data_IF_550713567824
#
_entry.id   IF_550713567824
#
_cell.length_a   1.000
_cell.length_b   1.000
_cell.length_c   1.000
_cell.angle_alpha   90.00
_cell.angle_beta   90.00
_cell.angle_gamma   90.00
#
_symmetry.space_group_name_H-M   'P 1'
#
loop_
_entity.id
_entity.type
_entity.pdbx_description
1 polymer ?
#
# COMPACT_ATOMS: atom_id res chain seq x y z
N UNK A 1 -31.08 -12.38 16.98
CA UNK A 1 -30.65 -11.75 18.20
C UNK A 1 -30.45 -10.35 18.65
N UNK A 2 -30.50 -10.22 19.55
CA UNK A 2 -29.97 -8.97 20.94
C UNK A 2 -28.86 -8.74 20.43
N UNK A 3 -28.27 -7.52 20.93
CA UNK A 3 -27.43 -6.89 21.08
C UNK A 3 -26.12 -7.80 21.80
N UNK A 4 -26.65 -8.40 22.58
CA UNK A 4 -26.07 -9.50 24.00
C UNK A 4 -25.34 -10.50 23.61
N UNK A 5 -26.38 -11.46 22.27
CA UNK A 5 -26.05 -12.54 21.65
C UNK A 5 -25.07 -12.07 20.88
N UNK A 6 -24.86 -10.84 19.94
CA UNK A 6 -23.95 -11.02 18.87
C UNK A 6 -22.23 -10.39 19.41
N UNK A 7 -22.52 -9.74 20.86
CA UNK A 7 -21.35 -9.51 21.35
C UNK A 7 -20.85 -10.65 21.80
N UNK A 8 -21.13 -11.84 22.59
CA UNK A 8 -20.98 -13.10 23.05
C UNK A 8 -20.17 -13.98 21.52
N UNK A 9 -21.03 -13.61 20.21
CA UNK A 9 -20.40 -14.69 19.49
C UNK A 9 -19.14 -13.37 19.15
N UNK A 10 -19.08 -12.71 18.97
CA UNK A 10 -17.74 -11.73 18.50
C UNK A 10 -16.53 -11.89 19.83
N UNK A 11 -17.13 -12.11 20.59
CA UNK A 11 -15.83 -12.34 22.08
C UNK A 11 -15.25 -13.68 21.77
N UNK A 12 -16.37 -14.62 21.50
CA UNK A 12 -15.71 -16.51 21.48
C UNK A 12 -15.27 -16.58 19.84
N UNK A 13 -15.55 -16.26 18.88
CA UNK A 13 -15.10 -16.27 17.02
C UNK A 13 -13.90 -15.64 17.50
N UNK A 14 -13.14 -14.76 18.10
CA UNK A 14 -11.93 -13.96 17.69
C UNK A 14 -11.14 -14.22 18.98
N UNK A 15 -11.27 -14.72 19.94
CA UNK A 15 -10.86 -14.88 21.00
C UNK A 15 -10.50 -13.19 21.85
N UNK A 16 -11.35 -12.52 21.33
CA UNK A 16 -11.35 -11.10 22.44
C UNK A 16 -11.07 -10.81 24.05
N UNK A 17 -10.30 -12.17 24.73
CA UNK A 17 -10.22 -11.75 26.02
C UNK A 17 -9.60 -10.91 26.30
N UNK A 18 -10.38 -10.16 27.72
CA UNK A 18 -9.29 -9.06 28.28
C UNK A 18 -9.83 -7.59 27.35
N UNK A 19 -10.35 -7.64 25.84
CA UNK A 19 -11.00 -6.38 25.37
C UNK A 19 -11.96 -5.95 26.00
N UNK A 20 -12.12 -4.51 26.22
CA UNK A 20 -13.30 -4.16 26.40
C UNK A 20 -14.76 -4.12 25.41
N UNK A 21 -15.50 -4.53 25.90
CA UNK A 21 -17.03 -5.05 24.73
C UNK A 21 -17.95 -3.32 25.10
N UNK A 22 -18.29 -2.34 24.87
CA UNK A 22 -19.62 -1.90 25.22
C UNK A 22 -20.29 -2.15 25.00
N UNK A 23 -21.14 -1.79 25.53
CA UNK A 23 -22.89 -2.09 25.56
C UNK A 23 -23.56 -1.34 24.27
N UNK A 24 -22.65 -0.10 24.08
CA UNK A 24 -23.32 1.16 23.33
C UNK A 24 -22.18 0.99 21.93
N UNK A 25 -21.87 -0.33 21.69
CA UNK A 25 -21.35 -0.34 20.25
C UNK A 25 -22.70 -1.41 19.44
N UNK A 26 -22.50 -1.45 18.46
CA UNK A 26 -23.85 -1.79 17.36
C UNK A 26 -22.77 -3.41 17.22
N UNK A 27 -22.82 -4.73 17.88
CA UNK A 27 -22.10 -5.48 17.71
C UNK A 27 -22.85 -6.97 16.74
N UNK A 28 -24.09 -6.17 15.94
CA UNK A 28 -24.59 -7.01 14.75
C UNK A 28 -23.64 -6.37 13.58
N UNK A 29 -23.63 -4.94 13.79
CA UNK A 29 -22.44 -4.27 12.63
C UNK A 29 -20.99 -4.39 12.55
N UNK A 30 -20.56 -4.54 13.78
CA UNK A 30 -19.15 -5.00 14.24
C UNK A 30 -18.96 -6.49 13.44
N UNK A 31 -20.06 -7.39 13.63
CA UNK A 31 -19.83 -9.01 13.30
C UNK A 31 -20.21 -8.71 11.60
N UNK A 32 -21.14 -8.17 11.21
CA UNK A 32 -21.47 -7.69 9.15
C UNK A 32 -19.53 -7.86 8.69
N UNK A 33 -19.50 -6.53 9.40
CA UNK A 33 -17.87 -5.57 9.11
C UNK A 33 -17.04 -6.74 9.60
N UNK A 34 -16.60 -7.62 9.94
CA UNK A 34 -15.60 -8.62 10.04
C UNK A 34 -14.23 -7.91 10.43
N UNK A 35 -13.97 -6.76 11.14
CA UNK A 35 -12.96 -5.98 11.29
C UNK A 35 -11.40 -6.56 11.23
N UNK A 36 -11.26 -8.08 11.60
CA UNK A 36 -10.13 -8.57 12.18
C UNK A 36 -9.54 -9.27 10.78
N UNK A 37 -8.74 -9.82 10.65
CA UNK A 37 -7.90 -10.39 9.84
C UNK A 37 -7.96 -10.88 8.50
N UNK A 38 -9.01 -9.77 7.61
CA UNK A 38 -8.98 -8.81 6.31
C UNK A 38 -8.30 -8.20 5.88
N UNK A 39 -8.81 -8.36 4.77
CA UNK A 39 -7.63 -6.57 3.97
C UNK A 39 -9.06 -5.27 3.74
N UNK A 40 -8.28 -4.36 4.54
CA UNK A 40 -9.29 -3.19 4.55
C UNK A 40 -8.49 -2.45 3.26
N UNK A 41 -7.34 -2.60 2.64
CA UNK A 41 -7.42 -1.87 1.46
C UNK A 41 -8.22 -2.52 0.10
N UNK A 42 -8.86 -1.54 -0.73
CA UNK A 42 -9.58 -1.94 -1.96
C UNK A 42 -8.62 -2.21 -3.26
N UNK A 43 -9.14 -3.06 -3.61
CA UNK A 43 -8.20 -3.42 -5.10
C UNK A 43 -6.47 -3.33 -4.74
N UNK A 44 -6.66 -4.69 -3.91
CA UNK A 44 -4.87 -4.64 -3.80
C UNK A 44 -4.07 -4.83 -4.80
N UNK A 45 -4.78 -5.35 -5.98
CA UNK A 45 -3.70 -5.57 -7.20
C UNK A 45 -4.10 -4.86 -8.48
N UNK A 46 -3.82 -3.54 -8.29
CA UNK A 46 -4.27 -1.89 -9.53
C UNK A 46 -3.97 -2.79 -10.66
N UNK A 47 -2.87 -3.52 -10.99
CA UNK A 47 -2.34 -4.05 -12.56
C UNK A 47 -2.77 -5.48 -12.75
N UNK A 48 -3.62 -5.99 -11.78
CA UNK A 48 -4.30 -7.05 -12.42
C UNK A 48 -3.24 -8.59 -12.03
N UNK A 49 -1.92 -7.79 -11.71
CA UNK A 49 -1.13 -9.11 -11.50
C UNK A 49 -0.86 -9.86 -10.01
N UNK A 50 -0.62 -10.63 -9.65
CA UNK A 50 -0.37 -11.52 -8.33
C UNK A 50 1.14 -11.69 -8.42
N UNK A 51 1.57 -11.70 -6.77
CA UNK A 51 2.96 -11.86 -6.08
C UNK A 51 3.42 -13.34 -5.93
N UNK A 52 1.90 -14.32 -6.20
CA UNK A 52 2.14 -16.10 -6.68
C UNK A 52 2.72 -16.15 -7.54
N UNK A 53 3.03 -15.49 -8.85
CA UNK A 53 3.46 -15.67 -10.01
C UNK A 53 4.92 -14.85 -10.38
N UNK A 54 5.69 -15.02 -11.08
CA UNK A 54 6.87 -13.72 -11.29
C UNK A 54 5.89 -12.99 -11.97
N UNK A 55 6.82 -11.81 -11.70
CA UNK A 55 6.60 -10.86 -12.64
C UNK A 55 6.31 -10.80 -14.02
N UNK A 56 5.16 -10.18 -15.09
CA UNK A 56 5.16 -10.40 -16.39
C UNK A 56 6.24 -9.37 -17.02
N UNK A 57 6.75 -10.22 -17.72
CA UNK A 57 8.05 -9.69 -19.01
C UNK A 57 7.61 -8.45 -19.43
N UNK A 58 8.70 -7.29 -19.68
CA UNK A 58 8.07 -6.62 -20.18
C UNK A 58 8.03 -6.54 -21.63
N UNK A 59 6.47 -6.56 -22.53
CA UNK A 59 6.54 -6.64 -23.86
C UNK A 59 7.45 -5.31 -24.58
N UNK A 60 8.47 -6.04 -25.06
CA UNK A 60 9.56 -5.25 -26.43
C UNK A 60 8.93 -5.62 -27.77
N UNK A 61 7.93 -4.45 -27.84
CA UNK A 61 6.97 -4.73 -29.15
C UNK A 61 8.20 -4.68 -30.75
N UNK A 62 9.55 -4.10 -30.50
CA UNK A 62 10.31 -4.07 -31.48
C UNK A 62 10.53 -3.34 -32.36
N UNK A 63 8.61 -2.57 -32.20
CA UNK A 63 8.21 -1.81 -33.06
C UNK A 63 8.21 -0.51 -32.19
N UNK A 64 8.21 0.58 -32.41
CA UNK A 64 7.26 1.20 -31.61
C UNK A 64 5.74 1.80 -31.87
N UNK A 65 5.57 2.02 -29.96
CA UNK A 65 3.97 1.71 -29.98
C UNK A 65 3.19 2.75 -31.09
N UNK A 66 2.20 1.69 -31.53
CA UNK A 66 1.34 2.52 -32.48
C UNK A 66 -0.07 3.43 -31.93
N UNK A 67 0.33 4.84 -31.48
CA UNK A 67 -0.55 5.64 -30.80
C UNK A 67 0.10 6.84 -30.24
N UNK A 68 -0.13 7.85 -29.32
CA UNK A 68 0.32 8.61 -28.57
C UNK A 68 1.38 8.01 -27.45
N UNK A 69 2.55 8.33 -27.19
CA UNK A 69 3.30 8.25 -26.27
C UNK A 69 3.08 7.70 -24.70
N UNK A 70 2.74 6.70 -24.45
CA UNK A 70 2.33 6.36 -23.04
C UNK A 70 2.96 7.18 -21.87
N UNK A 71 2.29 7.59 -20.72
CA UNK A 71 2.86 8.28 -19.66
C UNK A 71 2.75 8.06 -18.35
N UNK A 72 1.44 7.44 -17.98
CA UNK A 72 1.05 6.23 -16.98
C UNK A 72 1.12 4.52 -17.03
N UNK A 73 1.03 4.16 -15.87
CA UNK A 73 0.41 2.52 -15.98
C UNK A 73 -0.56 2.57 -16.51
N UNK A 74 -0.90 1.23 -17.14
CA UNK A 74 -2.26 0.19 -17.25
C UNK A 74 -2.43 -0.34 -16.28
N UNK A 75 -3.89 -0.21 -15.54
CA UNK A 75 -4.35 -1.19 -14.41
C UNK A 75 -5.77 -0.44 -14.34
N UNK A 76 -6.74 -1.31 -13.22
CA UNK A 76 -7.59 -0.48 -12.64
C UNK A 76 -7.25 0.07 -11.61
N UNK A 77 -7.27 1.37 -11.14
CA UNK A 77 -7.31 2.09 -9.89
C UNK A 77 -8.27 2.20 -9.23
N UNK A 78 -9.14 1.62 -9.52
CA UNK A 78 -10.66 1.82 -8.39
C UNK A 78 -10.58 1.45 -7.39
N UNK A 79 -10.69 2.85 -6.58
CA UNK A 79 -10.70 3.14 -4.71
C UNK A 79 -9.43 3.52 -4.65
N UNK A 80 -8.05 3.58 -5.67
CA UNK A 80 -6.57 4.63 -5.51
C UNK A 80 -7.11 5.97 -5.80
N UNK A 81 -6.31 6.76 -5.07
CA UNK A 81 -6.41 8.36 -5.25
C UNK A 81 -4.69 7.97 -6.23
N UNK A 82 -4.67 8.41 -7.62
CA UNK A 82 -3.62 8.39 -8.10
C UNK A 82 -2.73 9.82 -8.22
N UNK A 83 -1.58 9.81 -8.23
CA UNK A 83 -0.79 11.21 -9.12
C UNK A 83 0.30 10.61 -9.61
N UNK A 84 0.92 11.61 -10.32
CA UNK A 84 2.08 11.92 -10.91
C UNK A 84 2.99 12.93 -10.50
N UNK A 85 4.22 12.80 -10.30
CA UNK A 85 5.26 13.70 -10.08
C UNK A 85 6.42 13.71 -11.21
N UNK A 86 6.82 14.60 -12.33
CA UNK A 86 7.81 13.99 -13.08
C UNK A 86 8.93 14.78 -12.65
N UNK A 87 10.27 13.62 -12.55
CA UNK A 87 11.53 14.10 -12.45
C UNK A 87 12.08 14.91 -13.34
N UNK A 88 11.48 15.04 -14.34
CA UNK A 88 12.37 15.23 -15.91
C UNK A 88 13.19 14.32 -16.48
N UNK A 89 14.22 14.64 -17.60
CA UNK A 89 15.37 14.37 -17.77
C UNK A 89 16.62 14.20 -16.69
N UNK A 90 17.01 12.79 -16.92
CA UNK A 90 18.30 12.63 -16.58
C UNK A 90 19.23 12.13 -17.70
N UNK A 91 20.47 13.67 -17.24
CA UNK A 91 21.78 13.81 -17.93
C UNK A 91 22.80 13.73 -17.24
N UNK A 92 22.65 13.09 -15.89
CA UNK A 92 23.70 12.50 -15.54
C UNK A 92 24.35 11.47 -16.44
N UNK A 93 25.87 11.58 -16.01
CA UNK A 93 26.88 10.62 -16.92
C UNK A 93 26.56 10.88 -18.47
N UNK A 94 26.19 12.58 -19.18
CA UNK A 94 26.27 12.24 -20.59
C UNK A 94 27.56 13.65 -20.61
N UNK A 95 28.68 12.85 -21.63
CA UNK A 95 29.65 13.78 -21.33
C UNK A 95 29.64 15.42 -22.22
N UNK A 96 30.12 16.77 -22.05
CA UNK A 96 30.31 17.74 -22.90
C UNK A 96 30.16 17.33 -24.28
N UNK A 97 29.43 18.20 -25.30
CA UNK A 97 29.51 17.94 -26.65
C UNK A 97 28.98 16.75 -27.25
N UNK A 98 28.56 15.93 -26.38
CA UNK A 98 27.59 14.41 -26.96
C UNK A 98 25.77 15.05 -27.57
N UNK A 99 25.71 14.48 -28.58
CA UNK A 99 24.75 14.74 -29.13
C UNK A 99 23.31 13.79 -29.03
N UNK A 100 22.15 13.55 -27.96
CA UNK A 100 21.53 12.91 -26.99
C UNK A 100 20.03 13.00 -28.00
N UNK A 101 20.10 11.36 -28.52
CA UNK A 101 18.37 11.13 -29.15
C UNK A 101 17.52 11.33 -28.26
N UNK A 102 17.46 11.02 -27.11
CA UNK A 102 16.66 10.14 -26.28
C UNK A 102 17.51 10.42 -24.84
N UNK A 103 16.76 10.89 -23.69
CA UNK A 103 17.25 10.92 -22.57
C UNK A 103 16.03 10.15 -21.33
N UNK A 104 16.39 9.55 -20.62
CA UNK A 104 15.71 8.91 -19.36
C UNK A 104 14.93 9.88 -18.94
N UNK A 105 13.27 9.76 -18.67
CA UNK A 105 12.75 10.48 -17.95
C UNK A 105 12.01 9.78 -17.19
N UNK A 106 11.74 10.19 -16.30
CA UNK A 106 11.64 9.48 -14.67
C UNK A 106 10.48 10.29 -14.10
N UNK A 107 9.53 9.35 -13.37
CA UNK A 107 8.33 10.18 -12.61
C UNK A 107 8.01 8.85 -11.69
N UNK A 108 7.71 10.01 -10.63
CA UNK A 108 6.88 8.90 -9.52
C UNK A 108 5.46 8.84 -10.30
N UNK A 109 4.80 7.78 -9.77
CA UNK A 109 3.27 7.20 -10.01
C UNK A 109 2.75 6.93 -8.40
N UNK A 110 2.26 7.78 -7.82
CA UNK A 110 1.43 7.59 -6.49
C UNK A 110 -0.08 6.90 -6.45
N UNK A 111 0.40 5.74 -5.44
CA UNK A 111 -1.48 5.67 -5.24
C UNK A 111 -1.35 5.59 -3.85
N UNK A 112 -2.61 5.90 -3.25
CA UNK A 112 -2.91 6.30 -1.96
C UNK A 112 -4.13 5.65 -1.95
N UNK A 113 -4.21 5.16 0.01
CA UNK A 113 -5.49 5.29 0.05
C UNK A 113 -6.16 5.04 1.47
N UNK A 114 -7.55 5.69 1.93
CA UNK A 114 -7.31 5.92 3.41
C UNK A 114 -8.24 5.17 3.73
N UNK A 115 -7.80 4.86 5.10
CA UNK A 115 -8.74 3.41 5.49
C UNK A 115 -9.59 4.09 6.63
N UNK A 116 -10.95 4.24 6.76
CA UNK A 116 -11.66 4.66 8.31
C UNK A 116 -11.89 3.17 9.26
N UNK A 117 -11.11 3.18 10.01
CA UNK A 117 -11.25 1.78 11.07
C UNK A 117 -12.47 1.70 11.61
N UNK A 118 -13.14 2.75 11.97
CA UNK A 118 -14.51 2.87 12.63
C UNK A 118 -15.26 1.86 11.77
N UNK A 119 -15.32 2.83 10.84
CA UNK A 119 -16.03 2.03 9.22
C UNK A 119 -16.15 0.78 9.16
N UNK A 120 -14.87 0.30 9.14
CA UNK A 120 -14.26 -1.23 9.04
C UNK A 120 -14.79 -2.37 10.18
N UNK A 121 -15.58 -1.64 11.09
CA UNK A 121 -16.16 -2.32 12.69
C UNK A 121 -14.67 -2.34 13.77
N UNK A 122 -13.72 -1.53 14.14
CA UNK A 122 -12.67 -1.39 14.93
C UNK A 122 -13.37 -0.30 15.84
N UNK A 123 -13.83 -0.58 17.16
CA UNK A 123 -14.48 0.61 18.02
C UNK A 123 -13.51 1.22 18.84
N UNK A 124 -13.76 2.09 19.35
CA UNK A 124 -12.46 2.81 20.51
C UNK A 124 -12.31 2.90 21.20
N UNK A 125 -12.73 1.64 22.32
CA UNK A 125 -12.11 1.32 23.34
C UNK A 125 -10.95 0.22 22.81
N UNK A 126 -11.18 -0.68 21.69
CA UNK A 126 -10.34 -1.32 20.73
C UNK A 126 -9.06 -0.58 20.41
N UNK A 127 -8.88 0.25 19.65
CA UNK A 127 -8.23 1.32 19.50
C UNK A 127 -7.27 1.82 20.22
N UNK A 128 -7.92 2.41 21.53
CA UNK A 128 -7.29 3.43 22.58
C UNK A 128 -6.67 2.38 23.48
N UNK A 129 -7.45 1.12 23.96
CA UNK A 129 -7.08 0.51 24.99
C UNK A 129 -6.35 -0.89 24.84
N UNK A 130 -6.96 -1.73 24.01
CA UNK A 130 -6.68 -2.57 23.46
C UNK A 130 -4.93 -2.22 22.34
N UNK A 131 -5.16 -1.70 21.20
CA UNK A 131 -4.56 -1.12 20.21
C UNK A 131 -3.97 -2.48 19.59
N UNK A 132 -5.01 -3.16 18.75
CA UNK A 132 -4.58 -4.21 18.15
C UNK A 132 -3.62 -3.88 17.04
N UNK A 133 -2.34 -4.94 17.10
CA UNK A 133 -1.77 -5.15 15.60
C UNK A 133 -2.24 -4.68 14.48
N UNK A 134 -1.93 -3.76 13.34
CA UNK A 134 -2.03 -3.03 12.10
C UNK A 134 -1.00 -3.33 11.08
N UNK A 135 -0.87 -4.58 10.44
CA UNK A 135 0.14 -4.94 9.66
C UNK A 135 -0.12 -4.77 8.20
N UNK A 136 0.71 -4.37 8.01
CA UNK A 136 0.98 -3.19 6.55
C UNK A 136 2.03 -4.51 6.15
N UNK A 137 1.54 -5.12 4.55
CA UNK A 137 2.34 -5.54 3.90
C UNK A 137 2.28 -4.86 2.35
N UNK A 138 2.93 -5.36 1.21
CA UNK A 138 3.18 -4.28 -0.29
C UNK A 138 4.05 -5.42 -0.73
N UNK A 139 3.89 -5.62 -2.42
CA UNK A 139 4.86 -6.07 -3.00
C UNK A 139 5.20 -5.40 -4.27
N UNK A 140 6.29 -4.86 -4.52
CA UNK A 140 6.53 -4.52 -5.51
C UNK A 140 7.68 -4.93 -6.34
N UNK A 141 7.68 -4.63 -7.82
CA UNK A 141 8.14 -5.15 -8.66
C UNK A 141 9.70 -4.90 -8.49
N UNK A 142 10.59 -5.68 -8.15
CA UNK A 142 12.07 -5.58 -8.91
C UNK A 142 12.58 -4.88 -10.22
N UNK A 143 12.75 -3.73 -10.50
CA UNK A 143 13.11 -3.59 -11.79
C UNK A 143 14.30 -2.89 -11.90
N UNK A 144 14.83 -2.50 -13.00
CA UNK A 144 16.18 -2.18 -13.40
C UNK A 144 16.27 -0.55 -14.09
N UNK A 145 15.00 -0.07 -13.51
CA UNK A 145 14.86 1.60 -14.20
C UNK A 145 15.41 2.46 -13.19
N UNK A 146 15.83 2.26 -11.89
CA UNK A 146 16.45 3.03 -10.96
C UNK A 146 17.43 2.62 -9.89
N UNK A 147 18.16 3.27 -9.00
CA UNK A 147 18.59 2.45 -7.53
C UNK A 147 17.57 2.54 -6.59
N UNK A 148 16.64 3.33 -6.67
CA UNK A 148 15.28 3.90 -5.86
C UNK A 148 13.63 3.97 -6.78
N UNK A 149 13.36 2.87 -7.19
CA UNK A 149 12.21 2.22 -7.50
C UNK A 149 10.63 2.63 -6.76
N UNK A 150 10.86 2.38 -5.09
CA UNK A 150 9.58 2.25 -4.84
C UNK A 150 9.72 2.88 -3.23
N UNK A 151 8.36 3.58 -3.08
CA UNK A 151 8.57 4.28 -1.26
C UNK A 151 7.19 3.77 -1.31
N UNK A 152 7.16 3.22 0.37
CA UNK A 152 6.08 3.00 1.14
C UNK A 152 5.89 4.03 2.23
N UNK A 153 4.86 5.02 2.25
CA UNK A 153 4.49 5.61 3.20
C UNK A 153 3.43 5.42 4.00
N UNK A 154 2.93 4.69 5.53
CA UNK A 154 1.96 4.65 5.92
C UNK A 154 1.87 5.42 7.49
N UNK A 155 1.10 5.86 7.32
CA UNK A 155 0.36 6.54 8.83
C UNK A 155 -0.93 6.45 9.52
N UNK A 156 -0.96 6.32 10.49
CA UNK A 156 -1.91 6.08 11.96
C UNK A 156 -2.36 7.60 11.91
N UNK A 157 -3.40 7.88 11.86
CA UNK A 157 -4.17 9.13 12.03
C UNK A 157 -5.16 9.45 12.59
N UNK A 158 -5.57 10.05 13.46
CA UNK A 158 -6.36 10.83 14.55
C UNK A 158 -7.47 10.81 14.07
N UNK A 159 -8.59 11.03 14.97
CA UNK A 159 -9.99 11.25 14.39
C UNK A 159 -10.73 12.50 13.43
N UNK A 160 -9.50 13.61 13.38
CA UNK A 160 -9.65 14.53 12.63
C UNK A 160 -9.35 14.22 11.11
N UNK A 161 -8.66 12.86 11.17
CA UNK A 161 -7.64 12.20 9.77
C UNK A 161 -6.74 13.47 9.20
N UNK A 162 -6.14 14.10 9.90
CA UNK A 162 -4.93 14.87 9.42
C UNK A 162 -3.92 14.71 10.41
N UNK A 163 -4.38 14.33 12.12
CA UNK A 163 -3.06 14.38 13.27
C UNK A 163 -2.56 13.16 12.75
N UNK A 164 -1.20 13.66 12.49
CA UNK A 164 -0.23 12.25 12.81
C UNK A 164 0.01 11.39 14.32
N UNK A 165 -0.31 10.27 14.00
CA UNK A 165 -0.07 9.63 15.66
C UNK A 165 1.37 8.57 15.84
N UNK A 166 1.46 7.92 14.34
CA UNK A 166 2.90 7.50 14.29
C UNK A 166 2.71 7.18 12.88
N UNK A 167 4.15 7.31 12.14
CA UNK A 167 4.03 6.89 10.79
C UNK A 167 5.63 5.49 10.64
N UNK A 168 4.87 4.68 9.59
CA UNK A 168 6.43 4.04 8.85
C UNK A 168 6.73 4.34 7.54
N UNK A 169 7.99 4.73 7.13
CA UNK A 169 8.45 4.82 5.65
C UNK A 169 9.40 4.05 5.57
N UNK A 170 9.70 3.27 4.28
CA UNK A 170 10.50 2.41 3.63
C UNK A 170 10.79 3.14 2.03
N UNK A 171 12.14 3.08 1.80
CA UNK A 171 12.24 3.50 0.23
C UNK A 171 13.90 2.56 0.25
N UNK A 172 13.67 1.33 -0.04
CA UNK A 172 14.58 0.50 -0.16
C UNK A 172 15.48 0.99 -1.46
N UNK A 173 17.13 0.61 -1.80
CA UNK A 173 17.94 0.91 -2.53
C UNK A 173 18.20 -0.53 -3.45
N UNK A 174 18.02 -0.24 -5.04
CA UNK A 174 18.41 -1.77 -5.24
C UNK A 174 19.75 -1.35 -6.03
N UNK A 175 20.29 -3.05 -6.09
CA UNK A 175 21.36 -3.28 -6.50
C UNK A 175 21.58 -3.56 -7.91
N UNK A 176 21.58 -2.70 -8.71
CA UNK A 176 21.15 -2.87 -10.65
C UNK A 176 22.47 -3.44 -11.10
N UNK A 177 23.38 -4.37 -10.69
CA UNK A 177 24.38 -5.04 -11.04
C UNK A 177 23.90 -6.14 -10.01
N UNK A 178 22.87 -6.69 -9.83
CA UNK A 178 22.80 -8.08 -8.99
C UNK A 178 20.95 -8.17 -9.19
N UNK A 179 20.51 -8.32 -11.12
CA UNK A 179 18.90 -8.13 -10.82
C UNK A 179 18.42 -9.77 -10.73
N UNK A 180 17.14 -10.19 -10.31
CA UNK A 180 16.88 -11.17 -10.52
C UNK A 180 15.18 -11.09 -10.80
N UNK A 181 14.52 -10.06 -11.05
CA UNK A 181 13.38 -9.87 -11.79
C UNK A 181 12.24 -10.51 -10.90
N UNK A 182 12.16 -10.28 -9.88
CA UNK A 182 11.12 -10.80 -8.61
C UNK A 182 10.20 -9.85 -8.07
N UNK A 183 9.36 -10.13 -7.63
CA UNK A 183 8.41 -9.29 -6.56
C UNK A 183 9.20 -9.14 -4.97
N UNK A 184 9.44 -8.44 -4.33
CA UNK A 184 9.73 -8.28 -2.85
C UNK A 184 8.61 -7.68 -1.95
N UNK A 185 8.77 -8.40 -1.09
CA UNK A 185 8.05 -7.66 0.01
C UNK A 185 8.24 -6.92 0.74
N UNK A 186 7.62 -6.36 0.65
CA UNK A 186 7.48 -4.82 2.61
C UNK A 186 6.29 -5.16 3.35
N UNK A 187 6.98 -5.10 4.76
CA UNK A 187 6.28 -5.95 6.23
C UNK A 187 6.11 -4.98 6.92
N UNK A 188 5.42 -4.25 7.28
CA UNK A 188 5.59 -3.64 9.11
C UNK A 188 4.37 -3.90 9.64
N UNK A 189 4.43 -4.21 10.72
CA UNK A 189 3.66 -4.02 11.89
C UNK A 189 4.16 -3.12 13.06
N UNK A 190 2.35 -1.92 12.82
CA UNK A 190 2.34 -1.18 14.07
C UNK A 190 1.31 -1.99 15.37
N UNK A 191 3.04 -1.82 16.43
CA UNK A 191 2.06 -2.15 17.64
C UNK A 191 1.97 -1.17 18.75
N UNK A 192 1.71 -1.21 19.77
CA UNK A 192 1.57 0.02 20.55
C UNK A 192 1.95 1.36 20.16
N UNK A 193 0.80 1.88 19.49
CA UNK A 193 0.77 3.09 18.82
C UNK A 193 0.49 3.99 20.00
N UNK A 194 -0.37 3.52 20.46
CA UNK A 194 -1.15 4.98 21.54
C UNK A 194 -2.48 4.92 21.09
N UNK A 195 -3.11 5.98 22.17
CA UNK A 195 -4.80 6.11 21.86
C UNK A 195 -4.78 6.72 20.62
N UNK A 196 -6.29 7.23 19.90
CA UNK A 196 -6.39 7.88 19.25
C UNK A 196 -6.55 7.43 17.51
N UNK A 197 -5.87 6.37 17.61
CA UNK A 197 -5.67 6.08 15.74
C UNK A 197 -7.43 5.70 15.40
N UNK A 198 -7.38 6.40 14.49
CA UNK A 198 -9.00 6.53 13.73
C UNK A 198 -8.31 5.87 12.11
N UNK A 199 -7.82 6.26 11.01
CA UNK A 199 -7.41 6.23 10.27
C UNK A 199 -5.93 5.42 9.92
N UNK A 200 -6.28 4.71 8.70
CA UNK A 200 -4.76 4.64 8.80
C UNK A 200 -4.38 4.49 6.77
N UNK A 201 -3.58 5.68 6.79
CA UNK A 201 -3.32 6.30 5.16
C UNK A 201 -2.18 5.61 4.79
N UNK A 202 -2.65 4.82 3.88
CA UNK A 202 -1.48 3.86 2.92
C UNK A 202 -1.39 4.65 1.63
N UNK A 203 -0.22 4.76 1.50
CA UNK A 203 1.05 6.00 -0.03
C UNK A 203 1.96 5.15 -0.37
N UNK A 204 1.67 4.16 -1.63
CA UNK A 204 3.18 4.00 -1.92
C UNK A 204 3.34 4.74 -3.33
N UNK A 205 4.87 4.88 -3.72
CA UNK A 205 4.98 5.64 -4.89
C UNK A 205 6.46 4.49 -5.92
N UNK A 206 6.00 4.54 -7.27
CA UNK A 206 6.84 3.47 -8.12
C UNK A 206 6.76 4.35 -9.07
N UNK A 207 8.22 4.17 -9.48
CA UNK A 207 9.28 4.68 -10.11
C UNK A 207 9.09 4.44 -11.84
N UNK A 208 8.67 5.25 -12.70
CA UNK A 208 8.79 4.80 -13.97
C UNK A 208 9.49 5.37 -14.54
N UNK A 209 9.97 4.94 -16.00
CA UNK A 209 10.87 5.67 -16.96
C UNK A 209 10.13 5.61 -18.13
N UNK A 210 10.20 6.90 -18.85
CA UNK A 210 9.74 7.05 -20.59
C UNK A 210 11.03 7.39 -21.03
N UNK A 211 11.26 6.78 -22.53
CA UNK A 211 12.36 6.82 -23.03
C UNK A 211 11.93 6.83 -25.07
N UNK A 212 12.13 5.91 -25.02
CA UNK A 212 11.63 5.24 -26.40
C UNK A 212 10.01 4.93 -25.95
N UNK A 213 9.74 4.35 -25.17
CA UNK A 213 8.60 3.70 -24.81
C UNK A 213 8.13 3.91 -23.33
N UNK A 214 7.54 3.44 -22.30
CA UNK A 214 7.13 3.22 -20.99
C UNK A 214 7.59 2.52 -20.38
N UNK A 215 8.17 2.47 -19.30
CA UNK A 215 8.59 1.40 -18.47
C UNK A 215 8.12 1.66 -17.23
N UNK A 216 6.83 0.90 -16.52
CA UNK A 216 6.03 0.85 -15.18
C UNK A 216 7.40 0.22 -14.28
N UNK A 217 7.17 0.41 -13.20
CA UNK A 217 7.59 -0.65 -11.85
C UNK A 217 6.01 -0.99 -11.38
N UNK A 218 5.84 -2.05 -11.15
CA UNK A 218 4.61 -2.76 -11.02
C UNK A 218 4.47 -2.79 -9.18
N UNK A 219 3.25 -2.85 -8.98
CA UNK A 219 2.76 -3.52 -7.36
C UNK A 219 1.74 -4.34 -7.32
N UNK A 220 1.57 -4.96 -6.21
CA UNK A 220 0.31 -6.25 -6.08
C UNK A 220 0.16 -6.35 -4.29
N UNK A 221 -0.76 -6.96 -4.04
CA UNK A 221 -0.65 -7.61 -2.69
C UNK A 221 -0.86 -6.45 -1.24
N UNK A 222 -1.46 -5.45 -1.89
CA UNK A 222 -0.95 -4.11 -1.04
C UNK A 222 -2.17 -4.47 0.01
N UNK A 223 -2.13 -4.48 1.78
CA UNK A 223 -2.49 -5.00 2.56
C UNK A 223 -2.45 -4.08 3.74
N UNK A 224 -3.60 -3.67 4.55
CA UNK A 224 -3.63 -3.40 5.67
C UNK A 224 -4.89 -4.40 6.19
N UNK A 225 -4.09 -5.19 7.82
CA UNK A 225 -4.76 -6.03 8.22
C UNK A 225 -4.59 -5.37 9.51
N UNK A 226 -6.16 -5.77 10.09
CA UNK A 226 -6.22 -5.39 11.55
C UNK A 226 -6.32 -7.15 12.86
N UNK A 227 -5.30 -6.66 13.45
CA UNK A 227 -5.21 -8.23 13.86
C UNK A 227 -5.66 -8.04 15.43
N UNK A 228 -6.27 -9.56 16.03
CA UNK A 228 -7.15 -9.23 17.01
C UNK A 228 -5.80 -9.82 17.97
N UNK A 229 -5.21 -9.73 18.09
CA UNK A 229 -3.58 -9.74 18.69
C UNK A 229 -2.46 -8.66 18.87
N UNK A 230 -1.72 -8.80 20.25
CA UNK A 230 -0.49 -7.76 19.92
C UNK A 230 0.38 -8.53 19.84
N UNK A 231 1.47 -7.84 18.92
CA UNK A 231 2.89 -8.63 18.67
C UNK A 231 3.52 -8.45 20.43
N UNK A 232 4.47 -9.28 20.90
CA UNK A 232 5.00 -9.25 22.28
C UNK A 232 6.54 -8.57 22.37
#
# INVERSE_FOLDING_TARGET
MANNEWKKKCETEWDLKGISLPDSVDWKFVYEAKPFGRNLLKNPAPHGVSHNSPPPEPELTGYPPTGPPRSEPEGDFSGWITSRESLGYDASGVPPGVAVCHLPNYSWFTLEQKVDLKAEGAWDELLDGFQPDIVIKDWYEESQLHDSIYQLRVRLLGADGETMIKEHTVSPTEDLSNYSHNWKEVSHVFSGYGPGVRYVHFLHRLKNKFMVEFFPTLVTGSTVLVMPRKSS
#
